data_IF_185141671510
#
_entry.id   IF_185141671510
#
_cell.length_a   1.000
_cell.length_b   1.000
_cell.length_c   1.000
_cell.angle_alpha   90.00
_cell.angle_beta   90.00
_cell.angle_gamma   90.00
#
_symmetry.space_group_name_H-M   'P 1'
#
loop_
_entity.id
_entity.type
_entity.pdbx_description
1 polymer ?
#
# COMPACT_ATOMS: atom_id res chain seq x y z
N UNK A 1 -39.02 28.98 8.03
CA UNK A 1 -39.33 27.85 7.13
C UNK A 1 -38.57 28.34 5.92
N UNK A 2 -37.16 28.02 6.13
CA UNK A 2 -36.10 28.60 4.66
C UNK A 2 -36.63 27.65 4.22
N UNK A 3 -36.40 27.58 2.19
CA UNK A 3 -36.52 26.68 1.18
C UNK A 3 -35.82 25.42 1.67
N UNK A 4 -36.56 24.33 1.04
CA UNK A 4 -35.79 22.93 1.27
C UNK A 4 -35.26 22.29 -0.01
N UNK A 5 -35.10 23.37 -0.93
CA UNK A 5 -35.09 22.13 -2.31
C UNK A 5 -33.69 23.47 -3.10
N UNK A 6 -33.13 24.37 -2.54
CA UNK A 6 -32.26 24.53 -3.07
C UNK A 6 -30.92 24.17 -2.89
N UNK A 7 -30.60 22.84 -3.81
CA UNK A 7 -28.92 22.14 -3.91
C UNK A 7 -28.25 23.08 -4.65
N UNK A 8 -27.19 23.35 -4.52
CA UNK A 8 -26.33 23.80 -5.33
C UNK A 8 -25.49 23.13 -6.30
N UNK A 9 -25.02 23.27 -7.29
CA UNK A 9 -24.48 22.42 -8.53
C UNK A 9 -23.44 21.19 -7.74
N UNK A 10 -22.57 21.88 -7.37
CA UNK A 10 -21.55 20.83 -6.36
C UNK A 10 -22.23 20.00 -5.28
N UNK A 11 -22.84 20.28 -4.49
CA UNK A 11 -23.94 19.23 -3.41
C UNK A 11 -24.20 18.01 -4.83
N UNK A 12 -25.14 18.94 -5.81
CA UNK A 12 -25.49 18.18 -6.61
C UNK A 12 -24.86 16.69 -7.56
N UNK A 13 -23.92 17.24 -7.91
CA UNK A 13 -22.82 16.48 -8.41
C UNK A 13 -22.04 15.55 -7.45
N UNK A 14 -21.64 15.82 -6.28
CA UNK A 14 -21.02 15.38 -5.21
C UNK A 14 -22.32 14.07 -4.84
N UNK A 15 -23.62 14.47 -4.71
CA UNK A 15 -24.18 13.23 -4.43
C UNK A 15 -25.07 12.37 -5.76
N UNK A 16 -24.75 12.54 -6.66
CA UNK A 16 -24.74 11.88 -7.73
C UNK A 16 -24.03 10.69 -8.11
N UNK A 17 -22.36 11.36 -7.94
CA UNK A 17 -21.07 10.50 -7.93
C UNK A 17 -20.79 9.68 -6.56
N UNK A 18 -21.73 10.11 -5.53
CA UNK A 18 -21.48 9.32 -4.44
C UNK A 18 -22.89 8.05 -4.72
N UNK A 19 -24.09 8.27 -4.81
CA UNK A 19 -24.99 7.16 -5.55
C UNK A 19 -24.64 5.86 -6.50
N UNK A 20 -24.33 6.54 -7.36
CA UNK A 20 -23.56 5.96 -8.90
C UNK A 20 -22.97 5.03 -8.33
N UNK A 21 -21.47 5.19 -7.56
CA UNK A 21 -20.49 4.25 -6.86
C UNK A 21 -21.08 3.58 -5.89
N UNK A 22 -22.05 4.16 -5.07
CA UNK A 22 -22.90 3.41 -4.00
C UNK A 22 -23.81 2.24 -4.51
N UNK A 23 -24.29 2.61 -5.53
CA UNK A 23 -25.35 1.33 -6.60
C UNK A 23 -24.52 0.06 -7.30
N UNK A 24 -23.31 0.86 -7.23
CA UNK A 24 -22.62 0.00 -8.69
C UNK A 24 -20.97 0.22 -8.29
N UNK A 25 -20.81 -0.33 -6.85
CA UNK A 25 -19.42 -0.15 -6.63
C UNK A 25 -18.39 -1.22 -7.46
N UNK A 26 -17.10 -0.12 -7.92
CA UNK A 26 -16.24 -1.13 -8.31
C UNK A 26 -15.50 -1.59 -7.04
N UNK A 27 -15.79 -2.49 -6.64
CA UNK A 27 -15.16 -3.85 -5.65
C UNK A 27 -13.65 -3.72 -5.64
N UNK A 28 -12.89 -3.73 -6.78
CA UNK A 28 -11.64 -4.04 -6.97
C UNK A 28 -11.11 -2.23 -6.41
N UNK A 29 -11.27 -1.20 -6.89
CA UNK A 29 -10.89 0.40 -6.70
C UNK A 29 -12.17 1.09 -6.23
N UNK A 30 -12.50 0.81 -4.92
CA UNK A 30 -13.58 1.70 -4.42
C UNK A 30 -13.35 3.24 -4.36
N UNK A 31 -14.89 3.94 -4.42
CA UNK A 31 -14.42 5.25 -4.13
C UNK A 31 -14.36 5.92 -3.04
N UNK A 32 -13.23 6.80 -2.56
CA UNK A 32 -13.21 7.74 -1.50
C UNK A 32 -12.90 8.84 -1.91
N UNK A 33 -14.11 9.64 -1.63
CA UNK A 33 -14.24 11.00 -1.38
C UNK A 33 -14.37 11.92 -0.54
N UNK A 34 -13.48 13.11 -0.28
CA UNK A 34 -13.26 13.94 0.45
C UNK A 34 -14.37 15.45 0.09
N UNK A 35 -15.51 15.67 0.95
CA UNK A 35 -16.37 16.72 0.37
C UNK A 35 -15.61 17.69 1.34
N UNK A 36 -15.33 18.80 0.86
CA UNK A 36 -15.16 19.71 1.74
C UNK A 36 -16.01 21.40 2.11
N UNK A 37 -15.70 21.54 2.92
CA UNK A 37 -16.63 22.82 2.89
C UNK A 37 -16.68 23.57 3.86
N UNK A 38 -16.73 25.13 4.11
CA UNK A 38 -16.74 25.76 5.37
C UNK A 38 -17.78 25.48 6.42
N UNK A 39 -17.88 25.77 7.39
CA UNK A 39 -19.28 25.90 8.60
C UNK A 39 -19.93 26.39 8.07
N UNK A 40 -21.10 26.04 7.92
CA UNK A 40 -22.59 26.17 7.43
C UNK A 40 -22.81 26.21 5.74
N UNK A 41 -21.97 25.60 4.84
CA UNK A 41 -22.24 25.29 3.54
C UNK A 41 -23.26 23.96 3.11
N UNK A 42 -23.91 23.18 4.48
CA UNK A 42 -24.87 22.62 3.67
C UNK A 42 -24.04 20.88 4.11
N UNK A 43 -23.31 20.83 4.45
CA UNK A 43 -22.49 19.33 4.46
C UNK A 43 -23.66 18.07 5.01
N UNK A 44 -24.07 18.84 6.60
CA UNK A 44 -24.71 18.48 7.49
C UNK A 44 -26.21 17.67 6.65
N UNK A 45 -26.91 18.62 5.80
CA UNK A 45 -27.80 18.41 5.00
C UNK A 45 -27.68 17.33 3.82
N UNK A 46 -26.54 17.49 3.04
CA UNK A 46 -26.05 16.13 2.07
C UNK A 46 -26.26 15.40 2.50
N UNK A 47 -25.01 14.84 3.95
CA UNK A 47 -25.06 13.44 4.39
C UNK A 47 -26.75 13.29 4.58
N UNK A 48 -27.67 13.93 4.60
CA UNK A 48 -29.37 13.21 5.34
C UNK A 48 -29.36 13.16 4.35
N UNK A 49 -29.35 13.89 2.83
CA UNK A 49 -30.14 13.39 1.85
C UNK A 49 -29.45 11.86 1.29
N UNK A 50 -28.59 11.92 1.45
CA UNK A 50 -27.77 10.71 1.03
C UNK A 50 -27.93 9.57 1.80
N UNK A 51 -27.75 9.81 3.23
CA UNK A 51 -28.73 8.77 3.65
C UNK A 51 -30.34 8.18 3.27
N UNK A 52 -30.89 9.40 3.37
CA UNK A 52 -32.32 9.19 3.15
C UNK A 52 -32.66 7.78 1.93
N UNK A 53 -31.86 8.56 0.48
CA UNK A 53 -31.99 7.63 -0.73
C UNK A 53 -30.98 6.64 -0.41
N UNK A 54 -30.03 6.47 0.41
CA UNK A 54 -29.47 4.69 0.35
C UNK A 54 -30.71 3.85 1.15
N UNK A 55 -30.72 4.33 1.96
CA UNK A 55 -31.62 4.01 3.54
C UNK A 55 -30.75 3.49 4.25
N UNK A 56 -30.69 3.82 6.05
CA UNK A 56 -30.25 3.18 7.07
C UNK A 56 -29.67 2.18 6.83
N UNK A 57 -30.30 1.09 6.45
CA UNK A 57 -29.60 -0.27 6.81
C UNK A 57 -28.28 -0.48 5.83
N UNK A 58 -28.26 0.61 5.11
CA UNK A 58 -26.90 0.15 4.24
C UNK A 58 -25.91 1.27 4.19
N UNK A 59 -26.08 1.83 5.00
CA UNK A 59 -24.85 2.85 5.97
C UNK A 59 -24.35 3.34 6.91
N UNK A 60 -23.37 3.29 6.74
CA UNK A 60 -22.62 3.93 8.28
C UNK A 60 -22.03 5.39 8.14
N UNK A 61 -23.17 5.94 9.19
CA UNK A 61 -22.93 7.13 9.47
C UNK A 61 -22.00 7.30 10.69
N UNK A 62 -20.64 7.71 10.77
CA UNK A 62 -20.33 8.35 12.02
C UNK A 62 -19.28 9.46 11.86
N UNK A 63 -19.11 10.10 12.62
CA UNK A 63 -18.06 11.33 13.04
C UNK A 63 -17.27 11.17 14.06
N UNK A 64 -16.18 11.75 14.18
CA UNK A 64 -14.99 11.89 15.34
C UNK A 64 -15.52 12.32 16.58
N UNK A 65 -16.60 13.41 16.76
CA UNK A 65 -17.06 13.40 18.11
C UNK A 65 -18.62 13.36 18.42
N UNK A 66 -19.06 12.83 19.75
CA UNK A 66 -20.61 12.83 19.68
C UNK A 66 -21.19 13.88 19.32
N UNK A 67 -21.14 15.04 19.64
CA UNK A 67 -21.90 15.98 19.38
C UNK A 67 -22.32 16.07 17.52
N UNK A 68 -20.64 15.78 17.13
CA UNK A 68 -21.33 15.74 15.46
C UNK A 68 -21.65 14.62 15.15
N UNK A 69 -21.40 13.29 15.56
CA UNK A 69 -22.18 12.06 15.57
C UNK A 69 -24.17 12.51 15.12
N UNK A 70 -24.32 12.42 16.55
CA UNK A 70 -25.70 13.37 16.89
C UNK A 70 -26.49 14.07 15.53
N UNK A 71 -25.77 15.32 15.09
CA UNK A 71 -26.56 16.11 14.37
C UNK A 71 -26.19 15.66 13.00
N UNK A 72 -25.51 14.15 12.36
CA UNK A 72 -25.93 13.58 11.00
C UNK A 72 -26.49 12.56 11.48
N UNK A 73 -27.08 12.10 12.78
CA UNK A 73 -28.16 11.27 12.88
C UNK A 73 -27.12 9.50 12.94
N UNK A 74 -25.77 9.77 13.45
CA UNK A 74 -24.94 8.76 13.34
C UNK A 74 -24.04 8.33 14.78
N UNK A 75 -23.17 7.54 15.07
CA UNK A 75 -22.60 7.66 16.06
C UNK A 75 -21.34 7.72 15.73
N UNK A 76 -20.23 7.87 17.35
CA UNK A 76 -18.77 8.16 16.90
C UNK A 76 -17.86 6.90 16.11
N UNK A 77 -17.35 7.12 15.49
CA UNK A 77 -15.93 6.06 14.55
C UNK A 77 -15.61 5.32 15.61
N UNK A 78 -15.33 5.13 16.65
CA UNK A 78 -15.09 4.09 17.54
C UNK A 78 -16.76 3.37 17.95
N UNK A 79 -17.52 4.05 18.37
CA UNK A 79 -19.20 3.21 18.47
C UNK A 79 -19.47 2.59 17.41
N UNK A 80 -19.06 3.59 16.08
CA UNK A 80 -20.01 2.77 14.51
C UNK A 80 -19.35 1.69 14.21
N UNK A 81 -17.99 1.33 14.49
CA UNK A 81 -16.94 0.86 14.05
C UNK A 81 -16.95 -0.36 14.68
N UNK A 82 -17.11 -0.24 16.30
CA UNK A 82 -16.77 -0.88 17.51
C UNK A 82 -15.27 -1.03 17.75
N UNK A 83 -14.55 0.12 17.92
CA UNK A 83 -12.69 0.26 17.59
C UNK A 83 -12.53 0.74 19.63
N UNK A 84 -11.83 -0.34 19.56
CA UNK A 84 -11.35 0.24 21.22
C UNK A 84 -10.93 1.60 21.29
N UNK A 85 -10.78 1.98 22.37
CA UNK A 85 -10.12 3.45 22.38
C UNK A 85 -8.77 3.63 22.66
N UNK A 86 -7.99 2.48 23.24
CA UNK A 86 -6.46 2.16 23.14
C UNK A 86 -6.10 2.02 21.65
N UNK A 87 -4.91 2.41 21.66
CA UNK A 87 -4.21 2.77 19.98
C UNK A 87 -3.75 1.06 19.88
N UNK A 88 -4.12 0.24 20.82
CA UNK A 88 -3.22 -1.36 20.76
C UNK A 88 -3.94 -1.95 19.18
N UNK A 89 -3.32 -2.33 18.47
CA UNK A 89 -3.43 -2.91 17.05
C UNK A 89 -4.51 -4.16 17.32
N UNK A 90 -4.99 -4.91 18.34
CA UNK A 90 -6.26 -5.62 18.62
C UNK A 90 -7.02 -4.92 18.92
N UNK A 91 -8.06 -4.73 18.21
CA UNK A 91 -9.68 -4.30 18.93
C UNK A 91 -9.93 -6.15 19.21
N UNK A 92 -10.39 -6.00 19.93
CA UNK A 92 -10.62 -7.79 20.86
C UNK A 92 -11.91 -8.27 20.81
N UNK A 93 -12.60 -7.46 19.71
CA UNK A 93 -14.04 -8.34 19.43
C UNK A 93 -13.87 -8.94 18.00
N UNK A 94 -13.60 -10.20 18.14
CA UNK A 94 -13.04 -11.09 16.85
C UNK A 94 -14.36 -11.64 15.82
N UNK A 95 -15.47 -11.36 16.91
CA UNK A 95 -17.00 -11.79 16.31
C UNK A 95 -17.55 -10.90 14.94
N UNK A 96 -16.90 -10.76 13.90
CA UNK A 96 -17.06 -9.90 12.93
C UNK A 96 -18.62 -10.42 12.30
N UNK A 97 -19.88 -9.74 12.25
CA UNK A 97 -20.96 -9.95 11.64
C UNK A 97 -20.15 -9.39 10.05
N UNK A 98 -19.68 -10.08 8.71
CA UNK A 98 -19.90 -9.91 7.80
C UNK A 98 -20.75 -9.40 7.05
N UNK A 99 -21.09 -7.90 6.47
CA UNK A 99 -22.77 -7.30 6.21
C UNK A 99 -22.17 -7.13 4.55
N UNK A 100 -22.76 -8.05 3.75
CA UNK A 100 -22.76 -8.09 2.30
C UNK A 100 -23.73 -6.63 1.88
N UNK A 101 -24.70 -6.03 3.03
CA UNK A 101 -25.56 -4.90 2.55
C UNK A 101 -24.86 -3.78 2.64
N UNK A 102 -23.81 -3.62 3.08
CA UNK A 102 -23.57 -2.52 3.40
C UNK A 102 -22.71 -1.85 2.02
N UNK A 103 -23.83 -0.76 2.23
CA UNK A 103 -22.57 -0.14 0.55
C UNK A 103 -22.08 1.16 0.51
N UNK A 104 -22.22 1.96 2.05
CA UNK A 104 -21.71 3.64 2.19
C UNK A 104 -21.36 3.44 3.70
N UNK A 105 -19.52 3.86 3.70
CA UNK A 105 -19.85 4.60 4.82
C UNK A 105 -19.29 6.30 4.69
N UNK A 106 -20.06 6.96 5.56
CA UNK A 106 -19.73 8.41 5.79
C UNK A 106 -18.68 8.75 7.51
N UNK A 107 -18.07 9.52 6.95
CA UNK A 107 -17.35 9.98 8.40
C UNK A 107 -17.63 11.50 8.25
N UNK A 108 -17.65 12.38 9.30
CA UNK A 108 -17.80 13.75 9.17
C UNK A 108 -16.88 14.43 10.41
N UNK A 109 -16.77 15.36 10.01
CA UNK A 109 -15.68 16.04 10.51
C UNK A 109 -14.36 15.78 11.14
N UNK A 110 -13.74 15.09 9.42
CA UNK A 110 -12.44 14.30 9.41
C UNK A 110 -11.35 15.13 9.84
N UNK A 111 -11.55 16.26 10.03
CA UNK A 111 -10.37 16.92 10.31
C UNK A 111 -9.83 16.85 11.66
N UNK A 112 -10.41 16.43 12.56
CA UNK A 112 -10.48 15.84 14.12
C UNK A 112 -10.01 14.44 14.42
N UNK A 113 -9.90 13.86 12.88
CA UNK A 113 -9.63 12.35 13.00
C UNK A 113 -8.26 12.19 12.90
N UNK A 114 -7.51 11.58 13.47
CA UNK A 114 -6.07 10.99 13.12
C UNK A 114 -5.93 10.06 12.04
N UNK A 115 -4.45 10.15 11.50
CA UNK A 115 -4.55 9.09 10.67
C UNK A 115 -4.28 7.43 11.11
N UNK A 116 -4.24 7.19 12.04
CA UNK A 116 -4.30 6.05 13.15
C UNK A 116 -5.40 5.57 13.40
N UNK A 117 -5.99 6.24 14.22
CA UNK A 117 -7.70 6.08 14.28
C UNK A 117 -8.77 5.85 12.64
N UNK A 118 -7.99 6.77 11.80
CA UNK A 118 -8.40 6.40 9.69
C UNK A 118 -7.69 5.00 9.64
N UNK A 119 -6.69 4.30 10.18
CA UNK A 119 -5.95 3.43 9.66
C UNK A 119 -7.00 2.26 10.16
N UNK A 120 -7.14 2.11 11.41
CA UNK A 120 -8.05 1.58 12.41
C UNK A 120 -9.15 1.10 12.11
N UNK A 121 -9.99 2.16 11.78
CA UNK A 121 -11.34 2.60 10.56
C UNK A 121 -11.50 1.37 9.34
N UNK A 122 -10.30 1.88 8.63
CA UNK A 122 -10.38 1.00 7.39
C UNK A 122 -9.95 -0.33 7.18
N UNK A 123 -9.58 -0.86 8.08
CA UNK A 123 -8.97 -2.22 8.61
C UNK A 123 -9.94 -3.05 8.96
N UNK A 124 -11.27 -2.32 9.59
CA UNK A 124 -12.33 -2.82 10.35
C UNK A 124 -13.17 -3.15 9.26
N UNK A 125 -13.00 -1.67 8.45
CA UNK A 125 -14.34 -1.55 7.56
C UNK A 125 -13.68 -2.93 6.40
N UNK A 126 -12.81 -3.07 6.28
CA UNK A 126 -12.24 -4.52 5.56
C UNK A 126 -12.93 -5.60 5.67
N UNK A 127 -12.79 -5.92 7.26
CA UNK A 127 -13.05 -7.34 8.34
C UNK A 127 -14.61 -7.68 7.78
N UNK A 128 -15.06 -6.15 8.28
CA UNK A 128 -17.11 -5.83 7.82
C UNK A 128 -17.52 -6.56 6.50
N UNK A 129 -16.75 -6.14 5.63
CA UNK A 129 -16.87 -6.47 3.56
C UNK A 129 -16.71 -8.00 3.51
N UNK A 130 -15.57 -8.30 4.49
CA UNK A 130 -15.02 -10.05 3.95
C UNK A 130 -14.26 -9.55 2.90
N UNK A 131 -13.75 -8.64 2.68
CA UNK A 131 -12.93 -8.57 1.69
C UNK A 131 -10.90 -7.35 2.38
N UNK A 132 -10.39 -8.70 2.92
CA UNK A 132 -9.32 -7.95 3.63
C UNK A 132 -8.33 -7.22 2.50
N UNK A 133 -8.20 -7.57 1.04
CA UNK A 133 -7.03 -7.42 0.77
C UNK A 133 -7.27 -5.95 -0.34
N UNK A 134 -8.44 -5.59 -0.03
CA UNK A 134 -8.92 -4.31 -0.95
C UNK A 134 -9.44 -3.09 0.15
N UNK A 135 -8.54 -1.60 -0.11
CA UNK A 135 -9.23 -0.42 0.36
C UNK A 135 -10.38 -0.85 0.83
N UNK A 136 -10.96 -0.39 2.17
CA UNK A 136 -12.12 -0.74 2.76
C UNK A 136 -13.22 -1.76 2.12
N UNK A 137 -12.87 -2.85 1.58
CA UNK A 137 -12.89 -3.97 1.46
C UNK A 137 -13.83 -3.70 0.05
N UNK A 138 -13.89 -2.98 -0.86
CA UNK A 138 -14.35 -2.60 -1.55
C UNK A 138 -15.79 -1.63 -1.77
N UNK A 139 -15.94 -0.74 -0.33
CA UNK A 139 -16.98 -0.30 0.17
C UNK A 139 -16.64 1.21 -0.15
N UNK A 140 -17.79 2.08 -0.54
CA UNK A 140 -17.65 3.24 -1.22
C UNK A 140 -17.84 4.01 0.60
N UNK A 141 -16.42 5.01 0.51
CA UNK A 141 -16.46 6.33 2.12
C UNK A 141 -16.26 7.34 1.34
N UNK A 142 -17.02 8.01 1.99
CA UNK A 142 -17.07 9.37 1.91
C UNK A 142 -16.69 9.90 2.97
N UNK A 143 -15.94 11.27 2.99
CA UNK A 143 -15.40 12.12 4.26
C UNK A 143 -15.39 13.63 4.03
N UNK A 144 -16.39 13.80 5.43
CA UNK A 144 -16.49 15.11 5.37
C UNK A 144 -15.90 16.11 6.11
N UNK A 145 -15.71 17.22 6.32
CA UNK A 145 -15.43 18.10 7.13
C UNK A 145 -14.51 19.57 6.74
N UNK A 146 -13.70 20.16 7.37
CA UNK A 146 -13.19 21.16 6.92
C UNK A 146 -11.80 21.24 7.87
N UNK A 147 -10.74 20.55 6.94
CA UNK A 147 -9.35 20.80 7.34
C UNK A 147 -8.35 21.73 7.73
N UNK A 148 -9.20 23.28 7.46
CA UNK A 148 -9.13 24.26 8.28
C UNK A 148 -9.59 24.64 9.65
N UNK A 149 -10.31 23.54 10.36
CA UNK A 149 -10.69 24.04 11.66
C UNK A 149 -9.70 23.52 12.18
N UNK A 150 -10.31 22.72 13.35
CA UNK A 150 -9.32 22.09 14.33
C UNK A 150 -8.68 20.76 14.07
N UNK A 151 -7.38 20.57 14.58
CA UNK A 151 -6.62 19.50 13.86
C UNK A 151 -7.10 18.38 15.07
N UNK A 152 -6.27 16.96 14.88
CA UNK A 152 -6.73 15.74 15.86
C UNK A 152 -6.14 16.25 17.16
N UNK A 153 -7.07 15.98 18.51
CA UNK A 153 -6.56 16.13 19.26
C UNK A 153 -5.04 15.70 20.01
N UNK A 154 -4.90 14.46 18.87
CA UNK A 154 -3.43 13.80 19.88
C UNK A 154 -3.38 12.79 18.15
N UNK A 155 -1.86 12.89 18.00
CA UNK A 155 -1.48 12.10 16.54
C UNK A 155 -0.90 12.97 15.02
N UNK A 156 -1.11 12.11 14.26
CA UNK A 156 -0.50 12.90 12.75
C UNK A 156 -2.38 13.22 12.36
N UNK A 157 -2.61 14.45 11.16
CA UNK A 157 -3.38 14.63 10.49
C UNK A 157 -4.08 13.79 9.69
N UNK A 158 -5.02 12.88 9.39
CA UNK A 158 -5.81 12.39 8.38
C UNK A 158 -5.28 12.34 6.72
N UNK A 159 -4.72 12.86 6.39
CA UNK A 159 -4.41 13.45 5.08
C UNK A 159 -3.18 12.96 5.01
N UNK A 160 -2.67 12.62 6.30
CA UNK A 160 -0.87 11.92 6.19
C UNK A 160 -0.78 10.58 6.27
N UNK A 161 -2.29 10.04 6.90
CA UNK A 161 -2.15 8.52 6.13
C UNK A 161 -2.20 7.69 5.21
N UNK A 162 -1.36 6.94 4.96
CA UNK A 162 -0.85 5.75 4.09
C UNK A 162 -2.19 5.65 3.30
N UNK A 163 -3.43 5.42 3.66
CA UNK A 163 -4.76 4.64 3.02
C UNK A 163 -5.11 5.94 2.06
N UNK A 164 -5.34 7.35 2.42
CA UNK A 164 -5.89 8.50 1.52
C UNK A 164 -5.10 8.80 0.56
N UNK A 165 -5.80 9.30 -1.15
CA UNK A 165 -4.65 9.13 -2.09
C UNK A 165 -2.91 10.41 -1.98
N UNK A 166 -2.47 10.42 -1.65
CA UNK A 166 -1.13 10.67 -1.63
C UNK A 166 -0.55 10.03 -2.91
N UNK A 167 -0.74 8.90 -2.70
CA UNK A 167 -0.10 8.31 -3.99
C UNK A 167 -1.04 7.88 -5.19
N UNK A 168 -0.77 8.02 -5.99
CA UNK A 168 -1.15 8.38 -7.32
C UNK A 168 -0.04 6.89 -8.14
N UNK A 169 -0.60 5.78 -7.82
CA UNK A 169 0.19 4.75 -7.75
C UNK A 169 -0.10 4.41 -9.27
N UNK A 170 -1.36 4.83 -9.84
CA UNK A 170 -1.44 4.18 -11.44
C UNK A 170 -0.45 5.44 -12.35
N UNK A 171 -0.35 7.00 -11.48
CA UNK A 171 0.65 7.80 -12.18
C UNK A 171 2.21 7.16 -11.86
N UNK A 172 2.36 6.74 -10.98
CA UNK A 172 3.78 6.16 -10.68
C UNK A 172 4.00 4.94 -11.52
N UNK A 173 3.02 4.18 -12.02
CA UNK A 173 3.43 2.74 -12.33
C UNK A 173 3.53 3.20 -14.26
N UNK A 174 2.36 4.07 -14.36
CA UNK A 174 2.82 4.91 -15.91
C UNK A 174 3.66 5.68 -16.02
N UNK A 175 4.08 6.32 -15.25
CA UNK A 175 5.74 7.34 -15.40
C UNK A 175 6.60 6.42 -15.40
N UNK A 176 6.87 4.96 -14.86
CA UNK A 176 7.63 3.62 -15.03
C UNK A 176 7.90 3.19 -16.25
N UNK A 177 6.64 2.77 -16.69
CA UNK A 177 5.90 1.91 -17.72
C UNK A 177 6.20 3.43 -19.29
N UNK A 178 6.04 4.19 -19.11
CA UNK A 178 6.54 5.30 -20.01
C UNK A 178 8.50 5.19 -20.68
N UNK A 179 9.09 5.01 -19.40
CA UNK A 179 10.64 4.89 -19.79
C UNK A 179 11.07 3.32 -19.35
N UNK A 180 10.50 2.51 -19.43
CA UNK A 180 10.52 1.56 -19.84
C UNK A 180 11.33 0.77 -20.61
N UNK A 181 12.45 -0.04 -20.20
CA UNK A 181 13.56 -0.34 -20.94
C UNK A 181 13.56 -2.23 -20.65
N UNK A 182 13.98 -3.16 -21.11
CA UNK A 182 14.02 -4.21 -20.88
C UNK A 182 15.16 -4.43 -20.72
N UNK A 183 16.47 -3.69 -21.45
CA UNK A 183 17.61 -3.77 -21.45
C UNK A 183 18.39 -3.40 -20.19
N UNK A 184 17.82 -1.98 -19.46
CA UNK A 184 18.04 -1.41 -18.41
C UNK A 184 18.04 -2.19 -17.18
N UNK A 185 18.76 -1.60 -16.06
CA UNK A 185 18.16 -1.97 -14.77
C UNK A 185 17.19 -0.95 -13.94
N UNK A 186 16.51 -0.82 -14.46
CA UNK A 186 15.53 -0.13 -13.73
C UNK A 186 14.61 -0.55 -12.77
N UNK A 187 14.48 0.48 -11.77
CA UNK A 187 13.43 -0.32 -10.16
C UNK A 187 12.45 0.83 -9.49
N UNK A 188 11.57 0.39 -9.74
CA UNK A 188 10.50 1.38 -8.73
C UNK A 188 10.87 0.91 -7.02
N UNK A 189 11.47 1.97 -6.64
CA UNK A 189 11.78 1.82 -4.90
C UNK A 189 10.58 2.51 -3.97
N UNK A 190 10.50 1.30 -2.78
CA UNK A 190 9.48 1.61 -1.87
C UNK A 190 9.72 1.84 -0.87
N UNK A 191 9.05 1.86 0.50
CA UNK A 191 9.48 1.95 1.69
C UNK A 191 8.88 0.80 2.40
N UNK A 192 7.88 -0.23 1.73
CA UNK A 192 7.26 -2.13 2.56
C UNK A 192 7.29 -2.68 1.73
N UNK A 193 7.69 -4.06 2.03
CA UNK A 193 7.16 -5.33 0.83
C UNK A 193 5.50 -5.03 0.52
N UNK A 194 4.98 -4.48 1.25
CA UNK A 194 3.21 -4.39 0.75
C UNK A 194 3.27 -3.50 -0.03
N UNK A 195 3.86 -2.15 -0.27
CA UNK A 195 4.03 -1.49 -1.02
C UNK A 195 4.48 -2.17 -2.57
N UNK A 196 6.05 -2.94 -2.16
CA UNK A 196 6.30 -3.42 -3.56
C UNK A 196 5.85 -4.37 -4.39
N UNK A 197 5.07 -5.45 -3.56
CA UNK A 197 3.98 -6.39 -4.50
C UNK A 197 3.02 -5.56 -4.37
N UNK A 198 2.27 -4.84 -3.96
CA UNK A 198 1.47 -4.14 -5.09
C UNK A 198 1.86 -3.19 -6.42
N UNK A 199 2.92 -2.78 -6.35
CA UNK A 199 3.93 -2.10 -7.36
C UNK A 199 3.70 -3.24 -8.62
N UNK A 200 4.80 -4.36 -8.41
CA UNK A 200 5.09 -5.57 -8.96
C UNK A 200 3.84 -6.14 -9.49
N UNK A 201 2.87 -6.38 -8.89
CA UNK A 201 1.43 -6.78 -9.78
C UNK A 201 0.92 -5.81 -10.64
N UNK A 202 0.42 -4.77 -10.24
CA UNK A 202 0.50 -3.81 -11.24
C UNK A 202 1.10 -3.29 -12.22
N UNK A 203 2.37 -3.59 -12.59
CA UNK A 203 3.26 -3.45 -13.27
C UNK A 203 3.14 -4.95 -14.30
N UNK A 204 3.24 -5.88 -13.64
CA UNK A 204 2.94 -7.18 -14.52
C UNK A 204 1.81 -7.37 -15.11
N UNK A 205 0.46 -6.71 -14.66
CA UNK A 205 -1.13 -6.73 -15.63
C UNK A 205 -0.85 -5.71 -16.10
N UNK A 206 -0.24 -4.70 -16.48
CA UNK A 206 -0.25 -3.53 -17.54
C UNK A 206 0.50 -4.06 -18.53
N UNK A 207 2.32 -4.71 -18.19
CA UNK A 207 3.06 -5.50 -19.24
C UNK A 207 2.17 -6.67 -20.29
N UNK A 208 1.63 -7.33 -19.51
CA UNK A 208 1.33 -8.85 -20.02
C UNK A 208 -0.27 -8.88 -19.79
N UNK A 209 -1.06 -9.24 -20.94
CA UNK A 209 -2.23 -9.89 -21.62
C UNK A 209 -2.46 -10.92 -19.92
N UNK A 210 -3.72 -10.97 -19.68
CA UNK A 210 -3.85 -12.34 -18.99
C UNK A 210 -4.04 -13.81 -19.11
N UNK A 211 -3.97 -13.51 -20.62
CA UNK A 211 -3.83 -14.78 -21.31
C UNK A 211 -2.47 -15.40 -21.44
N UNK A 212 -1.76 -14.67 -21.28
CA UNK A 212 0.36 -14.67 -21.00
C UNK A 212 0.74 -14.90 -19.66
N UNK A 213 -0.32 -14.53 -18.79
CA UNK A 213 0.34 -15.09 -17.38
C UNK A 213 0.23 -16.27 -16.63
N UNK A 214 1.13 -16.75 -15.86
CA UNK A 214 1.55 -18.22 -15.46
C UNK A 214 0.99 -17.85 -13.75
N UNK A 215 0.48 -18.44 -13.29
CA UNK A 215 0.97 -18.64 -11.22
C UNK A 215 2.10 -19.30 -11.20
N UNK A 216 2.78 -18.40 -9.98
CA UNK A 216 3.71 -19.02 -9.68
C UNK A 216 3.26 -19.39 -8.11
N UNK A 217 2.80 -20.70 -7.77
CA UNK A 217 2.61 -21.38 -6.59
C UNK A 217 4.19 -21.61 -5.74
N UNK A 218 3.50 -20.87 -4.41
CA UNK A 218 4.79 -21.47 -2.62
C UNK A 218 3.20 -22.41 -1.96
N UNK A 219 3.71 -23.27 -2.42
CA UNK A 219 3.82 -24.42 -0.85
C UNK A 219 4.13 -24.19 0.65
N UNK A 220 3.72 -23.93 1.64
CA UNK A 220 3.99 -23.86 2.43
C UNK A 220 3.18 -24.70 3.65
N UNK A 221 4.15 -25.50 4.00
CA UNK A 221 3.86 -26.92 4.84
C UNK A 221 4.53 -26.47 6.44
N UNK A 222 3.02 -26.52 7.37
CA UNK A 222 3.67 -26.16 8.67
C UNK A 222 3.40 -27.24 9.54
N UNK A 223 4.62 -27.87 10.19
CA UNK A 223 4.10 -28.50 11.12
C UNK A 223 4.90 -28.45 12.73
N UNK A 224 3.58 -28.65 13.80
CA UNK A 224 3.57 -28.29 14.79
C UNK A 224 3.12 -29.97 15.72
N UNK A 225 4.46 -30.08 16.44
CA UNK A 225 4.18 -31.82 17.09
C UNK A 225 3.89 -32.74 16.10
N UNK A 226 2.42 -33.33 15.75
CA UNK A 226 1.87 -34.32 15.04
C UNK A 226 1.05 -33.76 14.04
N UNK A 227 1.03 -32.77 13.51
CA UNK A 227 -0.42 -32.27 13.09
C UNK A 227 0.87 -31.27 11.88
N UNK A 228 0.53 -31.39 10.21
CA UNK A 228 1.02 -31.03 9.63
C UNK A 228 -0.26 -30.13 8.60
N UNK A 229 -0.07 -29.05 8.14
CA UNK A 229 -1.08 -28.27 7.77
C UNK A 229 -0.09 -27.74 6.06
N UNK A 230 -0.75 -28.23 5.65
CA UNK A 230 -0.37 -27.45 3.95
C UNK A 230 -1.28 -26.82 3.22
N UNK A 231 -0.77 -25.36 2.97
CA UNK A 231 -1.55 -24.17 2.30
C UNK A 231 -0.67 -24.32 1.21
N UNK A 232 -0.90 -23.83 -0.07
CA UNK A 232 -0.90 -23.48 -1.55
C UNK A 232 -1.63 -22.50 -1.69
N UNK A 233 -1.00 -21.36 -1.73
CA UNK A 233 -1.34 -19.57 -2.15
C UNK A 233 0.01 -19.27 -3.22
N UNK A 234 -1.07 -18.96 -4.72
CA UNK A 234 -0.31 -18.16 -5.55
C UNK A 234 0.58 -16.73 -5.32
N UNK A 235 1.66 -16.68 -5.35
CA UNK A 235 2.17 -16.08 -4.98
C UNK A 235 2.54 -14.77 -6.05
N UNK A 236 2.43 -14.90 -7.17
CA UNK A 236 2.46 -14.01 -8.16
C UNK A 236 2.01 -14.61 -9.08
N UNK A 237 2.15 -13.67 -10.15
CA UNK A 237 2.18 -14.43 -11.65
C UNK A 237 3.13 -13.52 -12.41
N UNK A 238 3.68 -14.29 -13.11
CA UNK A 238 4.84 -14.72 -14.60
C UNK A 238 4.54 -14.69 -16.02
N UNK A 239 4.96 -13.95 -16.51
CA UNK A 239 4.68 -14.42 -18.47
C UNK A 239 6.40 -14.16 -18.58
N UNK A 240 6.32 -14.47 -20.12
CA UNK A 240 7.58 -14.66 -21.06
C UNK A 240 7.76 -13.40 -20.66
N UNK A 241 9.19 -12.97 -20.89
CA UNK A 241 10.00 -12.03 -20.88
C UNK A 241 9.87 -10.90 -19.23
N UNK A 242 9.07 -12.27 -18.02
CA UNK A 242 8.59 -10.89 -17.10
C UNK A 242 10.06 -10.99 -16.28
N UNK A 243 10.27 -10.02 -15.31
CA UNK A 243 11.65 -9.66 -14.95
C UNK A 243 11.47 -10.16 -13.19
N UNK A 244 12.49 -10.68 -12.79
CA UNK A 244 12.13 -12.22 -11.72
C UNK A 244 13.54 -11.66 -10.95
N UNK A 245 13.56 -11.33 -9.80
CA UNK A 245 14.53 -11.48 -8.87
C UNK A 245 15.00 -12.73 -8.08
N UNK A 246 16.09 -13.58 -8.42
CA UNK A 246 16.69 -14.43 -7.48
C UNK A 246 16.37 -14.30 -5.64
N UNK A 247 16.08 -15.00 -5.22
CA UNK A 247 15.52 -14.69 -3.58
C UNK A 247 16.68 -15.67 -2.52
N UNK A 248 17.15 -16.68 -3.47
CA UNK A 248 18.51 -17.91 -2.53
C UNK A 248 19.23 -17.70 -3.25
N UNK A 249 20.37 -18.10 -2.53
CA UNK A 249 21.81 -18.73 -2.98
C UNK A 249 21.44 -20.05 -3.59
N UNK A 250 21.23 -20.54 -4.19
CA UNK A 250 21.43 -22.49 -5.26
C UNK A 250 22.73 -22.71 -5.50
N UNK A 251 23.57 -21.53 -6.26
CA UNK A 251 24.67 -22.16 -6.94
C UNK A 251 25.44 -20.63 -7.08
N UNK A 252 26.91 -21.39 -7.53
CA UNK A 252 27.92 -20.23 -7.62
C UNK A 252 27.16 -18.75 -8.72
N UNK A 253 26.42 -19.43 -9.52
CA UNK A 253 25.84 -18.13 -10.62
C UNK A 253 24.53 -18.00 -10.19
N UNK A 254 23.18 -18.42 -9.58
CA UNK A 254 22.21 -18.41 -8.62
C UNK A 254 22.16 -17.81 -7.69
N UNK A 255 22.43 -16.44 -7.17
CA UNK A 255 22.68 -16.03 -6.05
C UNK A 255 21.64 -15.41 -6.04
N UNK A 256 21.37 -15.02 -4.52
CA UNK A 256 20.30 -13.79 -4.09
C UNK A 256 20.61 -12.21 -4.36
N UNK A 257 19.46 -12.06 -4.87
CA UNK A 257 19.46 -10.14 -5.67
C UNK A 257 19.66 -10.05 -6.79
N UNK A 258 20.02 -11.15 -7.60
CA UNK A 258 20.37 -10.85 -8.90
C UNK A 258 19.09 -10.73 -9.77
N UNK A 259 18.96 -9.96 -10.93
CA UNK A 259 17.94 -10.00 -11.83
C UNK A 259 18.19 -10.78 -13.16
N UNK A 260 17.03 -11.64 -13.55
CA UNK A 260 16.72 -12.03 -14.59
C UNK A 260 15.80 -11.98 -15.00
N UNK A 261 15.18 -12.28 -16.55
CA UNK A 261 14.24 -11.81 -17.70
C UNK A 261 13.98 -13.66 -17.84
N UNK A 262 12.88 -13.68 -17.40
CA UNK A 262 11.83 -15.24 -17.85
C UNK A 262 12.06 -15.37 -19.35
N UNK A 263 13.26 -16.64 -20.09
CA UNK A 263 12.96 -16.50 -21.46
C UNK A 263 11.77 -17.68 -21.81
N UNK A 264 11.85 -18.94 -20.75
CA UNK A 264 10.68 -19.65 -21.15
C UNK A 264 10.10 -20.04 -19.83
N UNK A 265 8.78 -20.74 -20.08
CA UNK A 265 7.89 -21.03 -18.76
C UNK A 265 7.76 -22.91 -19.13
N UNK A 266 8.31 -23.35 -18.18
CA UNK A 266 7.73 -25.02 -18.25
C UNK A 266 6.51 -24.58 -16.92
N UNK A 267 5.63 -25.50 -17.65
CA UNK A 267 4.06 -25.40 -17.05
C UNK A 267 3.19 -26.27 -16.98
N UNK A 268 2.01 -26.66 -15.77
CA UNK A 268 1.12 -27.71 -15.59
C UNK A 268 0.03 -26.87 -15.51
N UNK A 269 -0.92 -26.66 -17.05
CA UNK A 269 -1.98 -26.06 -16.68
C UNK A 269 -0.86 -24.33 -16.92
N UNK A 270 -1.81 -23.54 -15.97
CA UNK A 270 -1.45 -22.66 -15.81
C UNK A 270 -0.26 -21.91 -14.65
N UNK A 271 0.25 -23.16 -14.23
CA UNK A 271 0.90 -22.90 -12.61
C UNK A 271 2.42 -23.34 -13.87
N UNK A 272 3.20 -22.52 -13.13
CA UNK A 272 5.12 -22.55 -13.77
C UNK A 272 5.53 -23.47 -12.47
N UNK A 273 6.19 -24.47 -13.55
CA UNK A 273 7.34 -25.56 -12.61
C UNK A 273 8.41 -25.05 -12.55
N UNK A 274 8.76 -24.83 -13.80
CA UNK A 274 10.19 -24.35 -13.95
C UNK A 274 10.33 -23.27 -15.13
N UNK A 275 11.48 -22.78 -14.68
CA UNK A 275 12.00 -21.25 -15.69
C UNK A 275 13.27 -21.25 -16.24
N UNK A 276 13.33 -21.47 -17.62
CA UNK A 276 14.56 -20.53 -17.94
C UNK A 276 14.31 -19.37 -17.67
N UNK A 277 15.80 -18.83 -17.47
CA UNK A 277 16.16 -17.45 -17.13
C UNK A 277 17.45 -16.99 -17.95
N UNK A 278 17.19 -15.44 -18.09
CA UNK A 278 18.47 -14.89 -18.57
C UNK A 278 19.21 -14.20 -17.86
N UNK A 279 20.02 -14.41 -16.76
CA UNK A 279 20.87 -13.47 -16.06
C UNK A 279 21.20 -11.89 -16.58
N UNK A 280 20.88 -10.92 -16.09
CA UNK A 280 21.40 -9.69 -16.85
C UNK A 280 22.53 -9.60 -16.52
N UNK A 281 22.86 -9.96 -15.39
CA UNK A 281 24.74 -9.60 -15.40
C UNK A 281 25.55 -9.95 -16.28
N UNK A 282 25.41 -11.39 -16.97
CA UNK A 282 26.48 -11.91 -17.26
C UNK A 282 25.54 -12.89 -18.51
N UNK A 283 24.03 -12.40 -19.31
CA UNK A 283 23.57 -13.00 -19.93
C UNK A 283 23.44 -14.40 -20.04
N UNK A 284 23.58 -15.04 -18.88
CA UNK A 284 23.71 -16.43 -18.99
C UNK A 284 22.27 -17.28 -18.78
N UNK A 285 22.02 -18.33 -19.82
CA UNK A 285 20.89 -18.77 -19.92
C UNK A 285 20.68 -20.20 -18.96
N UNK A 286 19.56 -19.86 -17.39
CA UNK A 286 19.54 -20.85 -16.43
C UNK A 286 18.45 -21.74 -16.62
N UNK A 287 17.96 -22.79 -16.27
CA UNK A 287 16.60 -23.56 -15.47
C UNK A 287 16.73 -23.28 -14.09
N UNK A 288 15.75 -23.06 -13.40
CA UNK A 288 15.46 -22.66 -12.19
C UNK A 288 14.40 -23.29 -12.06
N UNK A 289 14.80 -24.39 -11.21
CA UNK A 289 13.75 -24.87 -10.51
C UNK A 289 12.89 -25.21 -8.93
N UNK A 290 11.85 -25.63 -8.80
CA UNK A 290 11.35 -25.31 -6.92
C UNK A 290 12.02 -26.02 -6.15
N UNK A 291 12.56 -25.25 -5.23
CA UNK A 291 13.02 -25.83 -3.83
C UNK A 291 12.45 -25.87 -2.74
N UNK A 292 13.07 -26.93 -1.91
CA UNK A 292 12.23 -27.07 -0.73
C UNK A 292 13.27 -25.99 0.23
N UNK A 293 12.86 -25.63 1.05
CA UNK A 293 13.28 -24.40 1.89
C UNK A 293 12.73 -24.32 3.36
N UNK A 294 13.55 -23.88 4.29
CA UNK A 294 12.66 -24.12 6.07
C UNK A 294 12.89 -22.74 6.46
N UNK A 295 12.17 -21.45 6.22
CA UNK A 295 12.42 -20.54 6.43
C UNK A 295 12.51 -20.38 7.98
N UNK A 296 11.53 -20.83 8.94
CA UNK A 296 11.92 -20.71 10.43
C UNK A 296 11.96 -22.06 10.80
N UNK A 297 12.85 -22.21 11.89
CA UNK A 297 13.11 -23.59 12.42
C UNK A 297 12.44 -22.48 14.27
N UNK A 298 11.42 -22.78 14.84
CA UNK A 298 11.31 -23.05 16.25
C UNK A 298 11.06 -23.94 16.93
N UNK A 299 11.10 -24.43 18.41
CA UNK A 299 11.57 -25.51 18.84
C UNK A 299 9.94 -25.94 18.76
N UNK A 300 8.81 -25.60 18.81
CA UNK A 300 7.27 -25.96 18.47
C UNK A 300 6.74 -25.87 17.23
N UNK A 301 7.42 -25.66 16.43
CA UNK A 301 6.87 -25.51 15.05
C UNK A 301 7.57 -25.40 13.59
N UNK A 302 8.21 -26.18 13.10
CA UNK A 302 8.25 -26.25 11.97
C UNK A 302 8.09 -26.00 10.42
N UNK A 303 8.67 -24.90 9.97
CA UNK A 303 8.01 -23.80 8.48
C UNK A 303 8.68 -24.59 6.99
N UNK A 304 7.77 -25.20 6.65
CA UNK A 304 8.55 -25.35 4.83
C UNK A 304 8.15 -24.81 4.04
N UNK A 305 8.79 -24.70 3.23
CA UNK A 305 8.20 -24.06 1.83
C UNK A 305 8.69 -24.75 0.45
N UNK A 306 8.07 -24.72 -0.55
CA UNK A 306 9.02 -25.16 -1.23
C UNK A 306 7.70 -24.45 -2.37
N UNK A 307 8.75 -24.19 -3.43
CA UNK A 307 8.93 -22.82 -4.89
C UNK A 307 9.71 -22.54 -5.02
N UNK A 308 9.06 -22.07 -6.52
CA UNK A 308 10.83 -21.36 -6.99
C UNK A 308 10.99 -20.19 -6.40
N UNK A 309 12.35 -20.15 -6.05
CA UNK A 309 12.94 -19.10 -5.09
C UNK A 309 13.38 -17.79 -6.21
N UNK A 310 11.81 -17.44 -6.57
CA UNK A 310 11.84 -15.70 -7.00
C UNK A 310 10.92 -14.47 -6.49
N UNK A 311 11.14 -13.45 -6.83
CA UNK A 311 10.14 -12.98 -6.33
C UNK A 311 10.51 -11.50 -7.99
N UNK A 312 9.07 -11.12 -8.46
CA UNK A 312 8.67 -10.01 -8.93
C UNK A 312 9.94 -8.81 -9.13
N UNK A 313 10.20 -8.24 -10.16
CA UNK A 313 11.83 -7.61 -9.61
C UNK A 313 11.55 -6.26 -10.87
N UNK A 314 9.92 -5.24 -10.22
CA UNK A 314 10.09 -4.01 -11.06
C UNK A 314 10.00 -3.09 -9.91
N UNK A 315 9.48 -3.69 -8.97
CA UNK A 315 9.92 -3.12 -7.19
C UNK A 315 10.44 -3.72 -6.14
N UNK A 316 10.71 -2.69 -5.28
CA UNK A 316 12.03 -2.86 -4.17
C UNK A 316 11.81 -2.36 -2.83
N UNK A 317 12.24 -2.87 -2.03
CA UNK A 317 12.04 -2.36 -0.73
C UNK A 317 13.80 -1.20 -0.75
N UNK A 318 14.05 0.15 -0.36
CA UNK A 318 15.31 0.20 -0.12
C UNK A 318 16.05 -0.19 0.57
N UNK A 319 15.72 -1.23 1.63
CA UNK A 319 16.36 -1.82 1.70
C UNK A 319 17.23 -2.90 1.32
N UNK A 320 16.27 -3.76 0.28
CA UNK A 320 16.82 -4.47 -0.45
C UNK A 320 17.70 -4.16 -2.08
N UNK A 321 17.54 -2.73 -2.11
CA UNK A 321 18.08 -1.74 -3.12
C UNK A 321 19.77 -1.28 -2.49
N UNK A 322 19.83 -1.65 -1.57
CA UNK A 322 21.51 -0.74 -0.74
C UNK A 322 21.71 -1.71 -1.44
N UNK A 323 23.48 -0.93 -1.92
CA UNK A 323 24.57 -1.54 -2.18
C UNK A 323 24.38 -1.89 -3.52
N UNK A 324 23.25 -1.66 -3.83
CA UNK A 324 23.35 -1.90 -5.83
C UNK A 324 23.69 -0.64 -6.30
N UNK A 325 23.96 -0.38 -7.84
CA UNK A 325 23.95 0.72 -8.84
C UNK A 325 22.63 0.37 -9.96
N UNK A 326 21.89 0.90 -10.03
CA UNK A 326 20.61 1.01 -11.24
C UNK A 326 20.69 1.93 -12.18
N UNK A 327 20.77 1.87 -13.39
CA UNK A 327 20.39 2.54 -14.49
C UNK A 327 19.69 3.51 -14.27
N UNK A 328 18.29 3.17 -13.68
CA UNK A 328 17.57 4.45 -13.63
C UNK A 328 16.40 3.91 -12.61
N UNK A 329 15.67 5.13 -11.38
CA UNK A 329 15.10 4.72 -9.89
C UNK A 329 13.91 5.43 -10.17
N UNK A 330 13.14 4.85 -9.96
CA UNK A 330 11.57 5.71 -9.69
C UNK A 330 11.38 5.58 -8.50
N UNK A 331 11.63 6.57 -7.86
CA UNK A 331 11.72 6.54 -6.15
C UNK A 331 10.66 7.01 -6.10
N UNK A 332 9.80 6.07 -4.56
CA UNK A 332 8.90 6.77 -4.09
C UNK A 332 8.28 7.18 -2.77
N UNK A 333 8.86 8.82 -2.69
CA UNK A 333 8.86 9.16 -1.75
C UNK A 333 7.52 9.88 -0.60
N UNK A 334 7.32 8.34 0.26
CA UNK A 334 5.92 8.31 0.68
C UNK A 334 6.07 9.57 1.99
N UNK A 335 5.69 10.33 2.74
CA UNK A 335 5.29 10.69 4.01
C UNK A 335 5.96 10.51 5.60
N UNK A 336 6.47 9.01 5.42
CA UNK A 336 6.57 8.47 6.22
C UNK A 336 7.56 7.56 5.92
N UNK A 337 9.08 7.97 5.02
CA UNK A 337 10.03 7.35 5.19
C UNK A 337 10.64 7.39 6.40
N UNK A 338 11.76 5.82 6.95
CA UNK A 338 12.66 6.49 7.91
C UNK A 338 13.99 7.81 7.55
N UNK A 339 14.33 7.77 8.62
CA UNK A 339 15.77 8.75 7.97
C UNK A 339 16.61 7.81 7.06
N UNK A 340 17.40 8.73 5.96
CA UNK A 340 18.43 8.21 5.75
C UNK A 340 18.00 7.05 4.30
N UNK A 341 16.71 6.85 4.19
CA UNK A 341 16.11 5.71 3.78
C UNK A 341 15.65 6.76 1.81
N UNK A 342 15.39 7.70 2.12
CA UNK A 342 15.43 8.84 0.63
C UNK A 342 16.90 8.52 0.29
N UNK A 343 17.93 9.25 1.14
CA UNK A 343 19.24 8.99 0.31
C UNK A 343 19.70 7.86 -0.27
N UNK A 344 19.36 6.65 0.56
CA UNK A 344 19.74 5.65 0.13
C UNK A 344 18.97 5.07 -1.30
N UNK A 345 18.09 5.72 -1.49
CA UNK A 345 17.17 5.64 -2.87
C UNK A 345 18.10 6.63 -3.99
N UNK A 346 18.31 7.66 -3.31
CA UNK A 346 18.99 8.31 -4.75
C UNK A 346 20.17 8.49 -4.99
N UNK A 347 20.39 7.79 -3.83
CA UNK A 347 22.39 7.22 -4.21
C UNK A 347 22.50 6.19 -5.28
N UNK A 348 21.12 5.70 -5.02
CA UNK A 348 21.43 4.12 -6.45
C UNK A 348 21.62 4.93 -7.98
N UNK A 349 21.22 5.65 -8.23
CA UNK A 349 22.07 5.99 -9.57
C UNK A 349 22.84 7.05 -9.43
N UNK A 350 23.53 7.66 -11.18
CA UNK A 350 24.55 8.32 -10.48
C UNK A 350 24.53 9.21 -11.53
N UNK A 351 23.56 9.37 -12.43
CA UNK A 351 22.94 11.47 -12.52
C UNK A 351 21.82 11.05 -12.07
N UNK A 352 21.39 12.53 -12.08
CA UNK A 352 20.00 13.05 -12.00
C UNK A 352 19.07 12.56 -13.45
N UNK A 353 19.17 12.67 -13.78
CA UNK A 353 18.48 12.14 -15.33
C UNK A 353 18.04 11.36 -15.36
N UNK A 354 18.90 9.93 -14.20
CA UNK A 354 18.22 8.46 -14.11
C UNK A 354 17.31 8.87 -12.58
N UNK A 355 17.53 9.65 -11.96
CA UNK A 355 16.01 9.83 -11.15
C UNK A 355 14.95 10.12 -11.26
N UNK A 356 14.48 9.52 -11.03
CA UNK A 356 12.01 9.92 -10.95
C UNK A 356 11.56 9.44 -9.76
N UNK A 357 11.47 11.15 -9.21
CA UNK A 357 11.02 10.99 -7.36
C UNK A 357 9.42 11.35 -8.01
N UNK A 358 8.90 10.28 -7.02
CA UNK A 358 7.12 10.07 -7.37
C UNK A 358 6.69 10.26 -6.49
N UNK A 359 5.40 10.71 -6.13
CA UNK A 359 4.98 11.26 -4.69
C UNK A 359 5.55 12.35 -3.83
N UNK A 360 6.11 12.90 -4.23
CA UNK A 360 7.29 14.12 -3.66
C UNK A 360 6.40 14.85 -2.50
N UNK A 361 7.02 14.54 -1.30
CA UNK A 361 6.96 15.71 -0.42
C UNK A 361 7.85 15.96 0.60
N UNK A 362 8.16 17.25 -0.07
CA UNK A 362 9.74 17.74 0.17
C UNK A 362 9.91 18.18 2.50
N UNK A 363 9.02 18.22 2.53
CA UNK A 363 9.00 18.50 4.22
C UNK A 363 9.06 16.75 4.77
N UNK A 364 8.70 16.24 4.62
CA UNK A 364 8.51 14.65 5.00
C UNK A 364 9.69 13.65 4.70
N UNK A 365 9.99 13.55 3.06
CA UNK A 365 10.77 12.65 2.91
C UNK A 365 12.05 12.66 3.28
N UNK A 366 12.91 14.07 3.15
CA UNK A 366 14.06 13.96 4.09
C UNK A 366 14.25 13.66 5.21
N UNK A 367 14.69 12.61 6.18
CA UNK A 367 15.36 12.90 7.13
C UNK A 367 16.42 12.55 7.46
N UNK A 368 17.28 13.18 8.43
CA UNK A 368 18.25 12.54 8.85
C UNK A 368 18.17 11.93 9.99
N UNK A 369 18.60 11.13 11.12
CA UNK A 369 18.95 10.48 11.90
C UNK A 369 19.25 11.85 12.59
N UNK A 370 18.89 12.02 14.22
CA UNK A 370 19.69 13.23 14.91
C UNK A 370 21.02 12.09 15.68
N UNK A 371 20.94 11.04 15.68
CA UNK A 371 21.86 10.30 17.22
C UNK A 371 23.07 10.07 15.86
N UNK A 372 22.62 9.25 14.43
CA UNK A 372 23.70 9.59 13.36
C UNK A 372 24.95 10.72 13.22
N UNK A 373 23.51 12.18 12.92
CA UNK A 373 24.07 13.47 12.76
C UNK A 373 25.03 13.93 14.11
N UNK A 374 24.71 13.13 15.52
CA UNK A 374 25.36 14.07 16.79
C UNK A 374 26.71 12.96 16.30
N UNK A 375 26.64 12.37 16.27
CA UNK A 375 27.99 10.95 15.94
C UNK A 375 29.04 11.63 15.05
N UNK A 376 28.15 12.11 13.89
CA UNK A 376 29.43 12.22 12.59
C UNK A 376 29.77 13.68 13.26
N UNK A 377 29.51 14.50 13.84
CA UNK A 377 30.01 15.73 14.57
C UNK A 377 31.13 15.75 15.38
N UNK A 378 30.77 14.30 16.38
CA UNK A 378 31.37 13.55 17.38
C UNK A 378 32.94 13.32 16.74
N UNK A 379 33.13 13.01 15.49
CA UNK A 379 33.86 12.23 14.63
C UNK A 379 34.61 13.14 13.58
N UNK A 380 33.77 14.19 13.13
CA UNK A 380 34.44 15.12 12.54
C UNK A 380 35.28 16.32 13.97
N UNK A 381 35.32 16.52 14.71
CA UNK A 381 35.45 17.53 16.13
C UNK A 381 37.02 16.54 16.10
N UNK A 382 36.94 15.27 16.51
CA UNK A 382 37.64 14.36 16.94
C UNK A 382 39.22 14.15 15.78
N UNK A 383 38.99 14.53 14.64
CA UNK A 383 39.80 14.83 13.73
C UNK A 383 40.51 16.30 13.07
N UNK A 384 40.21 17.33 13.98
CA UNK A 384 40.16 18.58 13.93
C UNK A 384 39.48 19.20 12.79
N UNK A 385 38.26 18.96 12.26
CA UNK A 385 37.32 18.84 11.39
C UNK A 385 36.12 19.70 11.96
N UNK A 386 35.35 21.04 11.02
CA UNK A 386 34.63 21.81 11.74
C UNK A 386 32.98 20.84 11.22
N UNK A 387 32.04 20.87 12.51
CA UNK A 387 31.00 20.33 12.74
C UNK A 387 30.39 20.69 10.96
N UNK A 388 29.38 19.45 10.48
CA UNK A 388 28.78 19.56 9.13
C UNK A 388 28.15 20.46 9.14
N UNK A 389 27.69 21.23 8.17
CA UNK A 389 26.90 22.42 7.83
C UNK A 389 25.55 21.92 8.29
N UNK A 390 24.77 22.57 8.70
CA UNK A 390 23.24 21.72 9.09
C UNK A 390 22.20 23.03 8.03
N UNK A 391 22.12 22.13 6.85
CA UNK A 391 21.63 22.07 5.98
C UNK A 391 20.12 21.77 5.97
N UNK A 392 19.54 22.71 6.55
CA UNK A 392 17.93 22.05 6.13
C UNK A 392 16.96 21.73 4.66
#
# INVERSE_FOLDING_TARGET
MADIDCVNEEQESAFKRIIKDAETPNKSNPLVLFVCGQAGTGKSWLIRKIVNYIGDAHVIVAATTGFAAKNIGGRTIHKALQLNASNSNCDANDTVIVSKFLKLVIIDEISMCNAVLFERAEARIRRIMGNPDVLFGGCTVVLFGDLLQLPPVAGSWVFKSSLLPNTKWDSCVNNYLEHYDEEKNMMMLAWSNSATRKLNRMVTHKLFKQEDLYDVVHQTIMTTGTSTKTNRNVSFQVAKKSRVMIEKNIDSQLVNGQIATVNKIFCNDYQATQLELILHENKSVRILERIDSWPSTTPSTKTHVVGLPIAPAYALTYHKSQGQTLDKVFLLAYPCIPPGMFYVGVSRVRKSEDLHIMNWNACLAIKADPEAKAEYKRLRISIGKSPLPIFF
#
